data_IF_018946122348
#
_entry.id   IF_018946122348
#
_cell.length_a   1.000
_cell.length_b   1.000
_cell.length_c   1.000
_cell.angle_alpha   90.00
_cell.angle_beta   90.00
_cell.angle_gamma   90.00
#
_symmetry.space_group_name_H-M   'P 1'
#
loop_
_entity.id
_entity.type
_entity.pdbx_description
1 polymer ?
#
# COMPACT_ATOMS: atom_id res chain seq x y z
N UNK A 1 16.11 -19.49 14.20
CA UNK A 1 15.26 -20.81 13.09
C UNK A 1 14.10 -19.21 12.32
N UNK A 2 14.21 -18.98 11.16
CA UNK A 2 13.18 -17.94 10.37
C UNK A 2 11.88 -19.01 10.00
N UNK A 3 10.58 -18.46 10.77
CA UNK A 3 9.42 -19.24 10.34
C UNK A 3 9.24 -18.01 8.96
N UNK A 4 9.56 -19.00 7.58
CA UNK A 4 8.73 -19.01 6.87
C UNK A 4 7.49 -18.49 6.52
N UNK A 5 6.84 -17.25 6.59
CA UNK A 5 5.67 -16.85 6.41
C UNK A 5 4.95 -17.52 4.67
N UNK A 6 3.88 -18.22 4.59
CA UNK A 6 3.79 -18.62 3.19
C UNK A 6 2.87 -18.43 2.58
N UNK A 7 1.58 -17.33 3.86
CA UNK A 7 0.43 -17.09 3.39
C UNK A 7 0.05 -16.01 3.87
N UNK A 8 1.17 -14.99 4.12
CA UNK A 8 0.34 -13.64 5.18
C UNK A 8 0.18 -12.57 4.13
N UNK A 9 0.81 -12.08 2.86
CA UNK A 9 0.91 -11.15 2.16
C UNK A 9 0.73 -11.22 0.84
N UNK A 10 0.55 -10.11 0.01
CA UNK A 10 0.23 -9.63 -1.15
C UNK A 10 1.72 -8.91 -1.78
N UNK A 11 1.76 -9.13 -2.88
CA UNK A 11 3.18 -8.40 -3.45
C UNK A 11 2.51 -6.98 -4.26
N UNK A 12 3.28 -5.93 -4.36
CA UNK A 12 2.12 -5.09 -4.97
C UNK A 12 4.10 -4.10 -5.99
N UNK A 13 4.07 -3.82 -7.01
CA UNK A 13 5.09 -3.36 -7.58
C UNK A 13 4.43 -2.53 -8.11
N UNK A 14 5.59 -1.75 -7.13
CA UNK A 14 5.41 0.54 -7.06
C UNK A 14 5.79 0.86 -8.68
N UNK A 15 6.52 0.82 -9.08
CA UNK A 15 6.73 1.17 -10.45
C UNK A 15 5.50 1.18 -11.11
N UNK A 16 4.99 0.28 -11.42
CA UNK A 16 3.72 -0.50 -12.43
C UNK A 16 2.46 0.10 -11.49
N UNK A 17 2.41 0.36 -10.12
CA UNK A 17 1.23 0.69 -9.62
C UNK A 17 1.31 2.33 -10.07
N UNK A 18 2.37 2.81 -9.82
CA UNK A 18 2.11 4.64 -10.10
C UNK A 18 1.92 4.81 -11.36
N UNK A 19 2.32 3.74 -11.89
CA UNK A 19 1.84 4.16 -13.70
C UNK A 19 0.59 3.95 -14.07
N UNK A 20 0.12 2.61 -13.34
CA UNK A 20 -1.46 2.05 -14.08
C UNK A 20 -2.26 2.78 -13.03
N UNK A 21 -2.31 3.37 -12.07
CA UNK A 21 -3.06 3.86 -11.16
C UNK A 21 -3.47 5.46 -11.15
N UNK A 22 -2.97 6.09 -12.33
CA UNK A 22 -2.85 7.81 -12.64
C UNK A 22 -4.27 8.40 -13.25
N UNK A 23 -5.13 7.17 -13.67
CA UNK A 23 -6.20 7.27 -14.31
C UNK A 23 -7.61 7.07 -12.74
N UNK A 24 -7.30 6.68 -12.01
CA UNK A 24 -7.72 6.16 -10.72
C UNK A 24 -8.34 6.56 -9.24
N UNK A 25 -9.38 7.43 -9.03
CA UNK A 25 -9.36 7.45 -8.04
C UNK A 25 -9.14 6.91 -6.77
N UNK A 26 -8.91 7.69 -5.69
CA UNK A 26 -9.01 6.92 -4.27
C UNK A 26 -10.27 5.92 -3.65
N UNK A 27 -10.91 6.13 -4.58
CA UNK A 27 -12.13 4.75 -4.03
C UNK A 27 -11.59 3.95 -4.70
N UNK A 28 -11.47 4.00 -5.84
CA UNK A 28 -10.86 2.54 -6.46
C UNK A 28 -9.49 2.30 -6.38
N UNK A 29 -8.72 3.52 -6.21
CA UNK A 29 -7.37 2.78 -5.14
C UNK A 29 -7.25 1.92 -3.68
N UNK A 30 -8.00 2.60 -3.09
CA UNK A 30 -8.96 1.77 -2.19
C UNK A 30 -9.31 0.47 -2.03
N UNK A 31 -9.78 -0.03 -3.27
CA UNK A 31 -10.91 -1.01 -3.40
C UNK A 31 -9.74 -1.71 -4.26
N UNK A 32 -8.55 -1.66 -4.87
CA UNK A 32 -7.59 -2.62 -5.06
C UNK A 32 -7.07 -2.65 -3.98
N UNK A 33 -6.14 -2.08 -3.67
CA UNK A 33 -5.71 -2.48 -2.45
C UNK A 33 -6.27 -4.02 -1.14
N UNK A 34 -7.59 -3.38 -1.02
CA UNK A 34 -8.11 -4.51 -0.30
C UNK A 34 -8.72 -5.71 -1.22
N UNK A 35 -8.63 -5.68 -2.39
CA UNK A 35 -8.59 -6.74 -3.57
C UNK A 35 -7.53 -7.25 -3.42
N UNK A 36 -6.19 -7.03 -3.27
CA UNK A 36 -4.87 -7.68 -3.53
C UNK A 36 -4.81 -8.53 -2.27
N UNK A 37 -5.69 -8.42 -0.74
CA UNK A 37 -5.77 -8.93 0.06
C UNK A 37 -6.27 -10.53 0.28
N UNK A 38 -7.17 -10.95 -1.10
CA UNK A 38 -7.27 -11.97 -1.30
C UNK A 38 -6.53 -12.86 -2.46
N UNK A 39 -5.92 -11.83 -2.82
CA UNK A 39 -5.16 -12.89 -4.09
C UNK A 39 -4.37 -14.52 -3.04
N UNK A 40 -4.64 -15.66 -4.11
CA UNK A 40 -4.54 -16.81 -3.94
C UNK A 40 -2.67 -16.96 -4.11
N UNK A 41 -2.26 -18.04 -3.51
CA UNK A 41 -0.51 -18.09 -3.67
C UNK A 41 -0.70 -18.81 -4.81
N UNK A 42 0.71 -18.47 -5.54
CA UNK A 42 0.80 -18.70 -6.92
C UNK A 42 -0.63 -18.99 -7.85
N UNK A 43 -1.64 -18.50 -7.68
CA UNK A 43 -2.99 -18.54 -8.37
C UNK A 43 -3.21 -17.80 -9.26
N UNK A 44 -2.15 -17.59 -10.08
CA UNK A 44 -1.79 -16.53 -11.42
C UNK A 44 -3.04 -15.29 -11.44
N UNK A 45 -3.18 -14.85 -9.85
CA UNK A 45 -3.60 -12.85 -10.34
C UNK A 45 -5.55 -14.08 -9.40
N UNK A 46 -5.49 -14.67 -9.64
CA UNK A 46 -6.79 -15.36 -8.85
C UNK A 46 -7.12 -14.71 -7.40
N UNK A 47 -8.30 -14.15 -6.64
CA UNK A 47 -8.68 -13.63 -5.95
C UNK A 47 -9.70 -14.93 -5.03
N UNK A 48 -9.33 -15.24 -3.77
CA UNK A 48 -10.25 -16.44 -2.93
C UNK A 48 -10.52 -15.83 -1.57
N UNK A 49 -12.01 -15.83 -1.86
CA UNK A 49 -11.92 -15.41 -0.39
C UNK A 49 -11.74 -16.96 1.10
N UNK A 50 -11.79 -15.78 2.01
CA UNK A 50 -11.74 -16.89 3.27
C UNK A 50 -11.86 -17.91 3.79
N UNK A 51 -13.64 -18.58 3.14
CA UNK A 51 -14.34 -19.37 2.91
C UNK A 51 -13.91 -20.62 1.91
N UNK A 52 -12.62 -20.13 0.42
CA UNK A 52 -12.27 -21.38 -0.31
C UNK A 52 -12.78 -20.92 -1.46
N UNK A 53 -13.70 -19.70 -1.68
CA UNK A 53 -14.80 -19.76 -3.18
C UNK A 53 -13.91 -18.63 -3.43
N UNK A 54 -14.49 -18.59 -5.16
CA UNK A 54 -14.08 -17.05 -5.80
C UNK A 54 -14.24 -16.09 -5.32
N UNK A 55 -13.71 -14.53 -5.27
CA UNK A 55 -14.02 -13.46 -5.10
C UNK A 55 -14.54 -12.67 -6.32
N UNK A 56 -16.06 -12.77 -6.01
CA UNK A 56 -16.69 -12.21 -7.08
C UNK A 56 -17.33 -10.73 -6.90
N UNK A 57 -17.95 -10.26 -8.01
CA UNK A 57 -18.37 -8.50 -7.94
C UNK A 57 -19.95 -9.06 -6.66
N UNK A 58 -20.35 -9.63 -6.48
CA UNK A 58 -21.62 -9.77 -5.65
C UNK A 58 -20.68 -10.03 -3.82
N UNK A 59 -19.83 -10.65 -3.86
CA UNK A 59 -19.29 -10.44 -2.61
C UNK A 59 -18.50 -9.48 -2.44
N UNK A 60 -17.81 -8.97 -3.32
CA UNK A 60 -16.92 -7.59 -3.36
C UNK A 60 -18.24 -6.29 -2.79
N UNK A 61 -18.90 -6.20 -3.54
CA UNK A 61 -20.54 -5.30 -3.21
C UNK A 61 -20.80 -5.20 -1.16
N UNK A 62 -20.46 -6.40 -0.73
CA UNK A 62 -21.19 -6.97 0.75
C UNK A 62 -19.10 -6.11 1.68
N UNK A 63 -18.29 -6.84 0.90
CA UNK A 63 -16.84 -6.25 1.07
C UNK A 63 -16.56 -4.54 1.14
N UNK A 64 -17.01 -3.74 0.59
CA UNK A 64 -16.59 -2.22 0.17
C UNK A 64 -17.50 -1.85 0.93
N UNK A 65 -18.76 -2.66 1.36
CA UNK A 65 -20.20 -1.75 1.82
C UNK A 65 -20.82 -0.72 1.06
N UNK A 66 -20.71 -1.12 -0.85
CA UNK A 66 -20.91 -0.43 -1.89
C UNK A 66 -22.13 -0.91 -3.03
N UNK A 67 -23.13 0.14 -3.80
CA UNK A 67 -23.93 -0.69 -4.59
C UNK A 67 -23.31 -1.32 -5.49
N UNK A 68 -24.22 -2.41 -6.11
CA UNK A 68 -23.81 -3.35 -7.27
C UNK A 68 -23.07 -2.11 -8.39
N UNK A 69 -24.19 -1.04 -8.91
CA UNK A 69 -23.38 -0.09 -9.73
C UNK A 69 -22.10 0.65 -9.62
N UNK A 70 -21.78 0.94 -8.30
CA UNK A 70 -20.39 1.18 -7.80
C UNK A 70 -19.49 0.36 -7.93
N UNK A 71 -19.78 -1.00 -7.57
CA UNK A 71 -18.42 -2.44 -7.83
C UNK A 71 -18.61 -2.46 -9.13
N UNK A 72 -19.88 -2.22 -9.80
CA UNK A 72 -19.22 -2.22 -11.62
C UNK A 72 -18.43 -1.65 -11.94
N UNK A 73 -19.06 0.26 -11.78
CA UNK A 73 -17.79 0.69 -12.32
C UNK A 73 -16.24 0.59 -11.67
N UNK A 74 -16.03 0.71 -10.63
CA UNK A 74 -15.00 0.52 -9.88
C UNK A 74 -14.15 -0.76 -10.98
N UNK A 75 -14.57 -1.91 -11.06
CA UNK A 75 -14.20 -2.71 -11.75
C UNK A 75 -13.94 -2.79 -12.90
N UNK A 76 -14.68 -1.88 -13.76
CA UNK A 76 -14.64 -1.94 -15.49
C UNK A 76 -13.63 -0.81 -15.63
N UNK A 77 -13.26 0.11 -14.91
CA UNK A 77 -12.44 1.06 -14.51
C UNK A 77 -11.03 0.60 -14.22
N UNK A 78 -10.84 -0.72 -13.44
CA UNK A 78 -9.73 -1.57 -13.53
C UNK A 78 -9.21 -2.00 -14.19
N UNK A 79 -10.45 -2.33 -14.96
CA UNK A 79 -9.52 -3.39 -16.21
C UNK A 79 -9.46 -2.32 -17.34
N UNK A 80 -10.40 -1.61 -17.70
CA UNK A 80 -9.78 -0.06 -18.41
C UNK A 80 -8.36 0.07 -18.17
N UNK A 81 -8.12 0.14 -16.97
CA UNK A 81 -6.74 0.48 -16.73
C UNK A 81 -5.45 -0.14 -16.76
N UNK A 82 -6.16 -1.85 -16.79
CA UNK A 82 -5.42 -3.31 -17.21
C UNK A 82 -4.19 -3.80 -15.53
N UNK A 83 -5.34 -3.46 -14.63
CA UNK A 83 -5.00 -4.01 -13.40
C UNK A 83 -5.82 -5.30 -13.13
N UNK A 84 -7.04 -5.63 -14.06
CA UNK A 84 -7.72 -7.08 -13.51
C UNK A 84 -8.52 -7.37 -14.87
N UNK A 85 -8.62 -8.20 -14.99
CA UNK A 85 -9.97 -8.17 -15.97
C UNK A 85 -10.95 -9.32 -14.47
N UNK A 86 -12.14 -9.27 -15.36
CA UNK A 86 -13.66 -9.88 -15.47
C UNK A 86 -13.99 -10.56 -15.89
N UNK A 87 -14.79 -11.91 -16.15
CA UNK A 87 -15.16 -12.97 -16.41
C UNK A 87 -16.64 -13.28 -15.60
N UNK A 88 -17.67 -13.16 -16.97
CA UNK A 88 -19.02 -13.48 -16.35
C UNK A 88 -19.33 -15.39 -15.79
N UNK A 89 -19.46 -15.44 -15.10
CA UNK A 89 -20.16 -16.50 -14.13
C UNK A 89 -21.25 -16.46 -14.62
N UNK A 90 -22.19 -17.01 -14.82
CA UNK A 90 -23.78 -16.46 -15.22
C UNK A 90 -24.26 -15.26 -14.39
N UNK A 91 -24.83 -15.11 -13.85
CA UNK A 91 -25.31 -13.61 -13.00
C UNK A 91 -24.34 -12.80 -12.55
N UNK A 92 -23.05 -13.43 -12.25
CA UNK A 92 -22.10 -12.82 -11.29
C UNK A 92 -21.01 -12.78 -12.48
N UNK A 93 -19.59 -11.87 -11.82
CA UNK A 93 -18.50 -11.93 -12.25
C UNK A 93 -17.17 -12.47 -11.51
N UNK A 94 -16.55 -13.21 -11.97
CA UNK A 94 -15.39 -13.52 -10.79
C UNK A 94 -14.41 -12.68 -11.64
N UNK A 95 -13.48 -12.43 -10.84
CA UNK A 95 -12.63 -11.04 -10.53
C UNK A 95 -11.34 -11.80 -11.01
N UNK A 96 -10.21 -11.39 -11.26
CA UNK A 96 -8.67 -11.78 -11.32
C UNK A 96 -7.56 -10.84 -11.63
N UNK A 97 -6.78 -10.88 -11.03
CA UNK A 97 -5.60 -9.81 -11.34
C UNK A 97 -4.57 -9.74 -12.32
N UNK A 98 -3.98 -8.49 -13.10
CA UNK A 98 -3.28 -9.10 -13.83
C UNK A 98 -1.88 -8.83 -13.23
N UNK A 99 -1.41 -9.88 -13.07
CA UNK A 99 -0.15 -10.57 -12.03
C UNK A 99 0.75 -9.60 -12.50
N UNK A 100 0.61 -8.32 -12.96
CA UNK A 100 1.62 -7.60 -13.40
C UNK A 100 1.91 -6.32 -12.06
N UNK A 101 0.84 -5.65 -11.67
CA UNK A 101 1.17 -5.23 -10.26
C UNK A 101 1.06 -5.28 -9.20
N UNK A 102 0.19 -6.66 -8.95
CA UNK A 102 -0.23 -7.37 -7.42
C UNK A 102 -0.13 -8.74 -8.07
N UNK A 103 0.38 -9.22 -6.85
CA UNK A 103 1.11 -10.73 -6.96
C UNK A 103 1.02 -11.60 -5.24
N UNK A 104 0.70 -12.95 -5.75
CA UNK A 104 0.95 -13.66 -4.32
C UNK A 104 1.91 -14.46 -4.32
N UNK A 105 2.73 -15.08 -3.85
CA UNK A 105 3.19 -16.07 -4.74
C UNK A 105 5.10 -16.02 -4.73
N UNK A 106 5.56 -16.78 -5.28
CA UNK A 106 7.48 -16.45 -5.56
C UNK A 106 8.12 -15.09 -6.65
N UNK A 107 8.10 -14.30 -6.31
CA UNK A 107 8.56 -13.45 -7.43
C UNK A 107 9.58 -13.80 -8.34
N UNK A 108 9.40 -13.96 -9.46
CA UNK A 108 10.31 -13.97 -10.52
C UNK A 108 11.51 -13.29 -10.78
N UNK A 109 12.37 -13.19 -10.10
CA UNK A 109 13.90 -12.36 -10.08
C UNK A 109 13.31 -11.11 -10.84
N UNK A 110 13.12 -10.33 -9.83
CA UNK A 110 12.89 -8.74 -9.83
C UNK A 110 13.66 -8.22 -8.87
N UNK A 111 14.70 -6.97 -8.72
CA UNK A 111 14.95 -6.17 -7.47
C UNK A 111 13.75 -6.48 -6.37
N UNK A 112 14.33 -6.48 -5.35
CA UNK A 112 13.26 -6.88 -4.00
C UNK A 112 12.81 -5.33 -3.88
N UNK A 113 13.93 -4.64 -4.40
CA UNK A 113 13.49 -2.71 -3.70
C UNK A 113 12.10 -2.76 -4.61
N UNK A 114 11.63 -2.95 -5.79
CA UNK A 114 10.49 -2.13 -6.39
C UNK A 114 9.64 -2.94 -5.96
N UNK A 115 9.27 -4.06 -4.94
CA UNK A 115 7.67 -4.59 -4.69
C UNK A 115 8.08 -4.57 -3.01
N UNK A 116 6.56 -4.04 -2.76
CA UNK A 116 6.06 -4.05 -1.65
C UNK A 116 4.94 -5.12 -0.75
N UNK A 117 5.66 -5.87 -0.22
CA UNK A 117 4.62 -6.81 0.79
C UNK A 117 3.61 -6.09 1.51
N UNK A 118 2.37 -6.58 1.19
CA UNK A 118 1.22 -6.10 1.98
C UNK A 118 0.43 -6.96 2.54
N UNK A 119 0.50 -7.12 3.82
CA UNK A 119 -0.02 -8.00 5.27
C UNK A 119 -1.25 -8.60 4.90
N UNK A 120 -1.73 -9.37 4.45
CA UNK A 120 -3.25 -9.21 4.15
C UNK A 120 -4.42 -9.06 5.16
N UNK A 121 -3.87 -9.94 6.73
CA UNK A 121 -4.61 -10.29 7.33
C UNK A 121 -5.04 -8.21 8.05
N UNK A 122 -3.58 -7.78 8.34
CA UNK A 122 -3.66 -6.42 8.71
C UNK A 122 -4.17 -5.31 8.17
N UNK A 123 -3.78 -5.34 6.67
CA UNK A 123 -4.97 -4.68 5.89
C UNK A 123 -6.41 -4.66 6.09
N UNK A 124 -6.90 -5.81 5.99
CA UNK A 124 -8.31 -6.39 5.87
C UNK A 124 -8.71 -5.69 7.31
N UNK A 125 -8.06 -5.73 8.15
CA UNK A 125 -8.35 -5.07 9.68
C UNK A 125 -8.87 -3.33 9.63
N UNK A 126 -8.07 -2.87 8.92
CA UNK A 126 -8.66 -1.36 8.50
C UNK A 126 -9.54 -0.94 8.19
N UNK A 127 -10.42 -1.52 7.13
CA UNK A 127 -11.28 -1.83 6.00
C UNK A 127 -12.48 -1.27 7.32
N UNK A 128 -12.14 -1.44 8.57
CA UNK A 128 -13.64 -1.67 9.54
C UNK A 128 -13.10 0.15 10.43
N UNK A 129 -12.17 0.67 10.01
CA UNK A 129 -11.48 1.58 10.74
C UNK A 129 -11.17 3.30 9.48
N UNK A 130 -10.93 2.72 8.33
CA UNK A 130 -11.11 3.66 7.34
C UNK A 130 -12.02 3.31 6.26
N UNK A 131 -12.13 4.80 5.21
CA UNK A 131 -12.91 4.56 4.59
C UNK A 131 -12.12 4.34 2.92
N UNK A 132 -12.95 4.08 1.64
CA UNK A 132 -12.16 3.47 0.72
C UNK A 132 -11.36 4.60 0.20
N UNK A 133 -11.77 6.18 0.19
CA UNK A 133 -10.81 6.67 0.23
C UNK A 133 -9.23 6.92 0.88
N UNK A 134 -9.59 6.80 1.72
CA UNK A 134 -8.48 6.69 3.28
C UNK A 134 -7.38 5.91 2.42
N UNK A 135 -8.06 5.07 2.50
CA UNK A 135 -7.71 3.09 1.80
C UNK A 135 -6.60 3.62 0.75
N UNK A 136 -7.28 4.35 -0.22
CA UNK A 136 -6.99 4.64 -1.85
C UNK A 136 -5.28 5.59 -1.24
N UNK A 137 -5.23 6.20 -0.06
CA UNK A 137 -4.24 7.00 -0.10
C UNK A 137 -3.42 6.78 0.55
N UNK A 138 -3.40 5.53 1.39
CA UNK A 138 -3.16 4.52 1.75
C UNK A 138 -1.96 3.59 1.18
N UNK A 139 -2.77 3.11 0.24
CA UNK A 139 -2.22 2.84 -1.18
C UNK A 139 -1.02 3.60 -1.95
N UNK A 140 -0.87 5.04 -2.13
CA UNK A 140 -0.47 5.60 -2.81
C UNK A 140 0.96 6.15 -1.64
N UNK A 141 1.49 5.79 -0.64
CA UNK A 141 1.98 5.96 0.22
C UNK A 141 2.78 4.88 0.08
N UNK A 142 2.47 3.72 -0.40
CA UNK A 142 3.50 2.65 -0.45
C UNK A 142 4.54 2.67 -1.49
N UNK A 143 4.38 3.42 -2.23
CA UNK A 143 5.74 3.78 -3.35
C UNK A 143 6.63 4.27 -2.63
N UNK A 144 6.38 5.05 -1.94
CA UNK A 144 7.15 6.15 -1.12
C UNK A 144 8.35 5.54 0.28
N UNK A 145 8.15 4.46 0.49
CA UNK A 145 8.70 4.21 2.23
C UNK A 145 9.85 3.63 1.28
N UNK A 146 10.98 4.27 2.19
CA UNK A 146 12.36 3.70 2.17
C UNK A 146 12.50 2.37 2.52
N UNK A 147 13.41 1.30 2.09
CA UNK A 147 13.08 -0.04 1.97
C UNK A 147 13.82 -0.70 3.54
N UNK A 148 14.69 0.45 4.18
CA UNK A 148 15.49 -0.25 5.32
C UNK A 148 14.42 0.60 6.81
N UNK A 149 14.47 1.82 6.41
CA UNK A 149 13.90 2.75 7.67
C UNK A 149 11.98 2.68 7.99
N UNK A 150 11.43 2.39 6.54
CA UNK A 150 10.19 2.34 6.55
C UNK A 150 10.09 4.18 6.53
N UNK A 151 10.65 5.16 6.22
CA UNK A 151 10.42 6.55 6.72
C UNK A 151 9.84 6.74 4.49
N UNK A 152 8.84 7.59 4.69
CA UNK A 152 8.28 8.06 3.52
C UNK A 152 9.54 9.16 2.99
N UNK A 153 10.17 8.55 1.93
CA UNK A 153 11.40 9.36 1.07
C UNK A 153 10.82 10.04 -0.59
N UNK A 154 11.81 10.31 -1.00
CA UNK A 154 12.12 10.35 -2.83
C UNK A 154 12.86 9.52 -3.18
N UNK A 155 13.52 8.86 -2.85
CA UNK A 155 14.44 8.03 -3.01
C UNK A 155 14.31 6.49 -2.60
N UNK A 156 12.94 6.11 -2.06
CA UNK A 156 12.61 4.35 -1.87
C UNK A 156 13.90 3.42 -1.36
N UNK A 157 14.19 3.33 -2.78
CA UNK A 157 14.78 2.10 -3.13
C UNK A 157 16.73 2.33 -3.01
N UNK A 158 16.79 3.74 -2.32
CA UNK A 158 18.47 4.13 -2.18
C UNK A 158 18.83 2.93 -0.74
N UNK A 159 20.31 3.06 -0.84
CA UNK A 159 20.60 2.18 -0.08
C UNK A 159 21.62 2.63 0.64
N UNK A 160 21.00 2.17 1.83
CA UNK A 160 21.88 2.92 3.54
C UNK A 160 20.66 4.45 3.86
N UNK A 161 21.21 5.27 5.16
CA UNK A 161 20.72 6.29 5.52
C UNK A 161 21.16 7.86 4.69
N UNK A 162 22.60 7.62 4.55
CA UNK A 162 23.30 8.74 4.07
C UNK A 162 23.08 8.87 2.94
N UNK A 163 22.23 10.58 2.28
CA UNK A 163 21.53 10.12 0.90
C UNK A 163 19.93 10.27 0.68
N UNK A 164 19.42 9.70 1.98
CA UNK A 164 18.29 9.86 2.28
C UNK A 164 17.51 10.61 1.93
N UNK A 165 16.48 11.03 1.10
CA UNK A 165 15.90 12.17 1.17
C UNK A 165 14.08 12.31 1.78
N UNK A 166 14.02 12.23 3.00
CA UNK A 166 12.65 11.98 3.85
C UNK A 166 11.65 13.03 3.00
N UNK A 167 10.31 12.94 2.99
CA UNK A 167 9.53 14.01 2.17
C UNK A 167 9.30 14.81 3.50
N UNK A 168 9.18 16.41 3.85
CA UNK A 168 8.60 17.40 4.31
C UNK A 168 6.77 17.23 4.18
N UNK A 169 6.24 17.86 5.07
CA UNK A 169 5.12 18.05 4.85
C UNK A 169 4.42 18.21 3.80
N UNK A 170 5.63 19.86 2.98
CA UNK A 170 5.11 20.48 1.97
C UNK A 170 5.70 19.32 1.00
N UNK A 171 6.41 18.44 1.10
CA UNK A 171 6.80 17.97 0.10
C UNK A 171 5.58 16.46 -0.08
N UNK A 172 4.89 15.94 0.70
CA UNK A 172 3.82 15.40 0.35
C UNK A 172 2.71 16.10 -0.10
N UNK A 173 2.49 17.25 0.84
CA UNK A 173 1.29 18.29 -0.19
C UNK A 173 1.79 18.31 -1.64
N UNK A 174 2.69 18.40 -2.36
CA UNK A 174 3.18 18.83 -4.23
C UNK A 174 3.05 17.19 -4.62
N UNK A 175 3.77 16.29 -3.45
CA UNK A 175 3.50 14.26 -4.26
C UNK A 175 2.20 14.53 -4.38
N UNK A 176 1.14 14.50 -3.64
CA UNK A 176 -0.03 14.34 -3.72
C UNK A 176 -1.10 14.99 -4.35
N UNK A 177 -0.84 16.26 -4.75
CA UNK A 177 -1.50 17.43 -5.22
C UNK A 177 -2.68 17.53 -3.99
N UNK A 178 -1.96 17.34 -2.88
CA UNK A 178 -3.17 17.91 -1.74
C UNK A 178 -2.87 19.55 -1.09
N UNK A 179 -4.35 20.08 -0.21
CA UNK A 179 -4.03 20.71 0.84
C UNK A 179 -3.21 20.19 2.05
N UNK A 180 -3.13 21.44 2.96
CA UNK A 180 -2.54 20.91 4.21
C UNK A 180 -3.49 20.82 5.06
N UNK A 181 -4.71 20.94 4.96
CA UNK A 181 -6.10 20.49 5.93
C UNK A 181 -6.41 19.49 5.85
N UNK A 182 -6.51 18.97 4.26
CA UNK A 182 -6.84 17.91 3.76
C UNK A 182 -5.31 16.46 4.11
N UNK A 183 -4.48 16.86 3.64
CA UNK A 183 -3.81 15.95 3.83
C UNK A 183 -3.30 15.58 5.30
N UNK A 184 -3.62 16.63 6.51
CA UNK A 184 -3.39 16.62 7.61
C UNK A 184 -4.40 15.64 8.68
N UNK A 185 -5.46 16.09 7.79
CA UNK A 185 -6.95 15.12 8.01
C UNK A 185 -6.47 13.69 7.59
N UNK A 186 -5.99 13.27 6.81
CA UNK A 186 -5.70 11.95 6.10
C UNK A 186 -4.70 11.66 6.72
N UNK A 187 -3.75 11.88 7.25
CA UNK A 187 -2.48 11.36 8.13
C UNK A 187 -3.20 11.21 9.52
N UNK A 188 -3.74 12.32 10.00
CA UNK A 188 -4.12 11.82 11.53
C UNK A 188 -4.82 10.39 11.49
N UNK A 189 -5.99 9.85 10.41
CA UNK A 189 -6.44 8.62 10.70
C UNK A 189 -5.49 7.44 10.43
N UNK A 190 -4.44 8.05 9.22
CA UNK A 190 -3.69 6.78 9.05
C UNK A 190 -2.71 6.88 10.07
N UNK A 191 -2.36 7.58 11.38
CA UNK A 191 -2.16 7.57 12.51
C UNK A 191 -2.65 6.89 13.78
N UNK A 192 -4.22 7.17 13.68
CA UNK A 192 -5.32 6.46 14.64
C UNK A 192 -5.41 4.90 14.44
N UNK A 193 -5.41 4.50 13.46
CA UNK A 193 -5.19 3.18 12.83
C UNK A 193 -3.63 2.60 13.14
N UNK A 194 -2.66 3.41 13.21
CA UNK A 194 -1.36 2.58 13.61
C UNK A 194 -0.89 2.15 12.37
N UNK A 195 -0.89 2.55 11.07
CA UNK A 195 -0.41 2.74 9.73
C UNK A 195 0.63 3.66 9.34
N UNK A 196 0.78 4.70 10.18
CA UNK A 196 1.24 5.82 9.87
C UNK A 196 1.71 6.38 11.05
N UNK A 197 3.27 6.62 11.34
CA UNK A 197 3.56 7.11 12.46
C UNK A 197 4.53 8.60 12.28
N UNK A 198 4.48 9.28 13.01
CA UNK A 198 6.01 10.44 12.94
C UNK A 198 6.76 10.73 14.48
N UNK A 199 7.44 10.85 14.11
CA UNK A 199 8.67 10.97 15.34
C UNK A 199 8.40 12.52 15.90
N UNK A 200 8.59 11.99 17.26
CA UNK A 200 9.01 13.86 18.23
C UNK A 200 10.18 14.29 18.18
N UNK A 201 11.44 14.04 17.45
CA UNK A 201 12.66 14.66 17.35
C UNK A 201 12.60 16.28 16.95
N UNK A 202 14.06 16.19 16.78
CA UNK A 202 14.38 17.68 16.12
C UNK A 202 13.50 18.01 15.06
N UNK A 203 13.08 17.09 13.87
CA UNK A 203 12.08 17.45 12.52
C UNK A 203 10.99 16.11 12.59
N UNK A 204 10.06 16.45 11.97
CA UNK A 204 9.09 15.82 11.82
C UNK A 204 9.53 14.69 10.87
N UNK A 205 9.44 13.76 10.80
CA UNK A 205 9.74 12.09 9.95
C UNK A 205 8.68 11.35 9.80
N UNK A 206 7.54 11.36 8.86
CA UNK A 206 7.02 10.00 8.38
C UNK A 206 7.02 8.77 8.30
N UNK A 207 6.86 7.33 8.98
CA UNK A 207 7.53 6.16 8.32
C UNK A 207 6.15 5.62 9.04
N UNK A 208 6.37 4.54 7.80
CA UNK A 208 5.22 3.57 7.80
C UNK A 208 4.95 2.38 8.66
N UNK A 209 4.24 1.78 9.16
CA UNK A 209 4.65 0.53 10.07
C UNK A 209 5.11 -1.13 9.94
N UNK A 210 5.93 -1.21 10.15
CA UNK A 210 6.04 -2.74 9.46
C UNK A 210 5.19 -3.99 9.80
N UNK A 211 4.09 -3.47 10.87
CA UNK A 211 3.19 -4.22 10.77
C UNK A 211 2.15 -4.68 9.84
N UNK A 212 2.04 -3.39 8.66
CA UNK A 212 1.30 -4.05 7.75
C UNK A 212 1.69 -4.51 6.17
N UNK A 213 3.20 -3.32 6.07
CA UNK A 213 4.31 -3.55 4.69
C UNK A 213 5.31 -3.72 5.43
N UNK A 214 6.13 -4.25 4.03
CA UNK A 214 7.25 -4.31 4.18
C UNK A 214 7.96 -4.83 2.71
N UNK A 215 9.52 -3.76 2.32
CA UNK A 215 9.92 -4.34 1.09
C UNK A 215 11.24 -5.55 1.88
N UNK A 216 10.87 -5.71 2.82
CA UNK A 216 12.18 -6.70 2.97
C UNK A 216 11.68 -8.29 3.11
N UNK A 217 12.49 -9.26 3.12
CA UNK A 217 12.05 -10.97 3.48
C UNK A 217 11.91 -10.77 4.97
N UNK A 218 12.37 -10.31 5.40
CA UNK A 218 12.46 -10.75 6.98
C UNK A 218 11.23 -9.23 7.44
N UNK A 219 10.38 -9.29 8.29
CA UNK A 219 9.76 -8.47 9.54
C UNK A 219 10.53 -8.19 10.06
N UNK A 220 10.48 -6.69 9.94
CA UNK A 220 11.13 -5.71 11.21
C UNK A 220 10.20 -5.33 12.15
N UNK A 221 10.31 -5.37 13.14
CA UNK A 221 9.34 -4.64 14.42
C UNK A 221 9.49 -2.76 14.85
N UNK A 222 8.35 -2.74 14.87
CA UNK A 222 7.73 -1.48 15.47
C UNK A 222 9.30 -0.70 15.81
N UNK A 223 9.48 -1.32 16.75
CA UNK A 223 10.16 -0.74 18.20
C UNK A 223 11.35 -0.29 17.43
N UNK A 224 12.03 -1.53 16.47
CA UNK A 224 13.36 -1.30 15.60
C UNK A 224 12.94 -0.07 14.73
N UNK A 225 12.15 -0.09 14.21
CA UNK A 225 11.64 1.37 13.09
C UNK A 225 11.87 2.38 13.59
N UNK A 226 10.92 2.48 15.11
CA UNK A 226 10.83 4.11 15.92
C UNK A 226 12.03 4.32 15.89
N UNK A 227 13.16 3.30 16.36
CA UNK A 227 14.45 3.60 16.65
C UNK A 227 15.11 4.61 15.42
N UNK A 228 15.48 3.68 14.51
CA UNK A 228 15.68 4.51 13.30
C UNK A 228 15.49 5.46 12.77
N UNK A 229 13.99 5.64 13.16
CA UNK A 229 13.18 6.72 12.42
C UNK A 229 13.82 7.75 13.05
N UNK A 230 13.59 7.88 14.35
CA UNK A 230 14.35 9.05 15.35
C UNK A 230 15.99 9.25 15.15
N UNK A 231 16.48 7.95 15.58
CA UNK A 231 18.06 8.69 15.13
C UNK A 231 18.08 9.24 13.45
N UNK A 232 17.62 8.68 12.80
CA UNK A 232 17.11 9.94 11.32
C UNK A 232 16.75 11.31 11.83
N UNK A 233 15.50 11.58 11.95
CA UNK A 233 15.06 12.78 12.76
C UNK A 233 16.26 13.34 13.60
N UNK A 234 16.79 13.24 14.64
CA UNK A 234 17.62 13.66 15.51
C UNK A 234 18.95 13.99 14.68
N UNK A 235 19.58 12.97 13.77
CA UNK A 235 20.64 13.55 12.76
C UNK A 235 20.00 14.11 11.31
N UNK A 236 19.02 15.08 11.10
CA UNK A 236 18.64 15.65 10.38
C UNK A 236 19.40 16.79 10.14
N UNK A 237 20.38 16.78 9.60
CA UNK A 237 20.74 18.59 8.86
C UNK A 237 19.89 18.74 8.23
N UNK A 238 19.57 20.12 8.14
CA UNK A 238 18.83 21.10 7.49
C UNK A 238 19.54 21.67 6.03
N UNK A 239 19.98 20.79 5.22
CA UNK A 239 21.11 21.26 4.55
C UNK A 239 20.27 21.36 3.13
N UNK A 240 19.26 21.23 3.52
CA UNK A 240 17.90 21.57 2.22
C UNK A 240 17.61 22.70 2.55
N UNK A 241 17.88 23.73 3.02
CA UNK A 241 17.83 24.96 3.42
C UNK A 241 18.72 25.97 2.44
N UNK A 242 19.38 25.74 1.46
CA UNK A 242 20.57 26.19 0.74
C UNK A 242 20.40 25.57 -0.54
N UNK A 243 19.55 25.60 -1.36
CA UNK A 243 19.17 25.55 -2.82
C UNK A 243 18.19 26.55 -2.84
#
# INVERSE_FOLDING_TARGET
>A
MSVKDNRIFSWMDTVRYIEQTKTLNDVQKGSLIIMSTFLEFDGQGRLITPDGEYLTANKLVKILGKSRKTVNRILDNCEYAGLLFTEAIGKDRNITFTPSVFGCGHLEIQPESSYVKVFKIKVRKLVKELSLKDLGFLADLLPHFHKDSYILCENPTWNGFEGMRAYTESGLQKLFGLDKRTLNGKIKKLRACGFLMITLGRSEVYYVSPEFVSRKNKKETLEYIQKVATEYSDNFKDENLLK
#
